data_IF_908480361861
#
_entry.id   IF_908480361861
#
_cell.length_a   1.000
_cell.length_b   1.000
_cell.length_c   1.000
_cell.angle_alpha   90.00
_cell.angle_beta   90.00
_cell.angle_gamma   90.00
#
_symmetry.space_group_name_H-M   'P 1'
#
loop_
_entity.id
_entity.type
_entity.pdbx_description
1 polymer ?
#
# COMPACT_ATOMS: atom_id res chain seq x y z
N UNK A 1 0.56 14.34 -26.26
CA UNK A 1 0.07 15.36 -24.68
C UNK A 1 -0.38 16.44 -25.65
N UNK A 2 0.91 17.40 -25.74
CA UNK A 2 0.63 18.95 -26.22
C UNK A 2 -0.28 19.40 -27.20
N UNK A 3 -0.73 18.99 -28.26
CA UNK A 3 -2.07 19.30 -29.03
C UNK A 3 -3.80 19.29 -27.68
N UNK A 4 -3.45 18.49 -27.05
CA UNK A 4 -5.01 18.32 -26.18
C UNK A 4 -4.24 19.33 -25.44
N UNK A 5 -3.58 20.12 -24.72
CA UNK A 5 -3.66 21.18 -23.87
C UNK A 5 -3.49 22.52 -24.68
N UNK A 6 -2.96 22.22 -25.87
CA UNK A 6 -3.15 23.62 -26.78
C UNK A 6 -5.13 23.70 -27.56
N UNK A 7 -5.77 22.94 -27.56
CA UNK A 7 -7.22 22.33 -27.50
C UNK A 7 -7.71 22.52 -26.75
N UNK A 8 -7.02 22.58 -25.50
CA UNK A 8 -8.07 22.90 -23.68
C UNK A 8 -7.95 24.44 -23.98
N UNK A 9 -6.84 24.81 -24.15
CA UNK A 9 -5.89 26.19 -23.76
C UNK A 9 -7.17 27.24 -24.56
N UNK A 10 -7.74 26.88 -26.18
CA UNK A 10 -8.46 27.65 -27.15
C UNK A 10 -10.07 27.74 -25.94
N UNK A 11 -10.13 26.52 -25.14
CA UNK A 11 -11.26 26.23 -24.69
C UNK A 11 -11.54 27.54 -22.85
N UNK A 12 -10.61 28.10 -22.51
CA UNK A 12 -10.38 28.62 -21.14
C UNK A 12 -10.03 29.84 -21.17
N UNK A 13 -10.57 31.09 -20.83
CA UNK A 13 -10.36 32.19 -20.80
C UNK A 13 -9.07 32.80 -20.05
N UNK A 14 -8.24 31.86 -19.47
CA UNK A 14 -7.11 32.18 -18.87
C UNK A 14 -5.72 31.07 -19.74
N UNK A 15 -4.94 31.58 -19.31
CA UNK A 15 -3.13 30.41 -19.45
C UNK A 15 -3.35 29.60 -18.12
N UNK A 16 -3.40 28.31 -19.25
CA UNK A 16 -2.87 27.28 -18.34
C UNK A 16 -1.91 27.29 -17.51
N UNK A 17 -1.84 26.90 -16.04
CA UNK A 17 -1.08 26.98 -15.20
C UNK A 17 -0.23 25.99 -14.75
N UNK A 18 0.29 25.23 -14.78
CA UNK A 18 0.75 23.65 -14.46
C UNK A 18 1.60 23.92 -12.49
N UNK A 19 1.78 24.82 -12.35
CA UNK A 19 2.80 24.90 -11.16
C UNK A 19 1.84 24.85 -10.22
N UNK A 20 0.24 24.16 -9.84
CA UNK A 20 -0.49 24.25 -8.82
C UNK A 20 -0.90 22.84 -8.95
N UNK A 21 -0.92 22.08 -10.13
CA UNK A 21 -1.51 20.41 -9.67
C UNK A 21 -0.71 19.78 -8.48
N UNK A 22 -1.65 19.10 -7.65
CA UNK A 22 -0.95 18.76 -6.81
C UNK A 22 -1.84 17.35 -7.33
N UNK A 23 -2.76 16.61 -7.83
CA UNK A 23 -3.12 15.49 -8.24
C UNK A 23 -2.87 15.09 -10.09
N UNK A 24 -3.01 13.78 -9.82
CA UNK A 24 -3.38 13.66 -11.38
C UNK A 24 -3.90 11.87 -11.49
N UNK A 25 -5.05 12.11 -11.92
CA UNK A 25 -6.12 10.80 -12.33
C UNK A 25 -6.18 10.15 -13.24
N UNK A 26 -5.27 8.99 -13.99
CA UNK A 26 -5.66 8.37 -15.14
C UNK A 26 -6.51 7.26 -15.16
N UNK A 27 -7.67 7.59 -16.16
CA UNK A 27 -8.64 6.27 -16.11
C UNK A 27 -7.76 4.87 -17.01
N UNK A 28 -8.48 3.98 -16.64
CA UNK A 28 -7.80 2.63 -16.64
C UNK A 28 -7.54 2.30 -17.97
N UNK A 29 -8.17 3.22 -19.34
CA UNK A 29 -8.19 2.64 -20.39
C UNK A 29 -6.09 3.60 -21.39
N UNK A 30 -5.96 4.34 -20.68
CA UNK A 30 -5.23 5.06 -20.83
C UNK A 30 -3.65 3.99 -20.27
N UNK A 31 -4.00 3.87 -18.61
CA UNK A 31 -3.34 2.92 -17.70
C UNK A 31 -2.87 2.00 -18.56
N UNK A 32 -3.56 0.99 -19.62
CA UNK A 32 -3.61 -0.15 -20.06
C UNK A 32 -3.07 0.00 -21.09
N UNK A 33 -3.17 1.18 -21.95
CA UNK A 33 -2.48 1.65 -23.70
C UNK A 33 -1.27 2.01 -23.27
N UNK A 34 -0.32 2.58 -22.02
CA UNK A 34 0.72 3.12 -21.87
C UNK A 34 0.58 4.71 -21.14
N UNK A 35 1.53 4.93 -19.87
CA UNK A 35 1.55 5.93 -19.41
C UNK A 35 2.62 6.66 -19.54
N UNK A 36 3.79 6.63 -20.29
CA UNK A 36 5.09 7.13 -19.67
C UNK A 36 5.16 8.20 -20.85
N UNK A 37 4.13 8.55 -22.36
CA UNK A 37 4.46 9.86 -23.32
C UNK A 37 3.39 10.86 -22.38
N UNK A 38 2.58 10.14 -21.07
CA UNK A 38 1.73 11.14 -20.40
C UNK A 38 2.30 11.55 -19.01
N UNK A 39 3.38 10.72 -18.51
CA UNK A 39 4.13 11.44 -17.52
C UNK A 39 5.15 12.35 -17.91
N UNK A 40 5.98 11.54 -19.02
CA UNK A 40 7.22 12.41 -19.67
C UNK A 40 6.39 13.71 -19.74
N UNK A 41 5.56 13.94 -20.50
CA UNK A 41 5.08 15.08 -20.78
C UNK A 41 5.14 16.47 -19.71
N UNK A 42 4.42 15.63 -18.69
CA UNK A 42 3.97 17.05 -17.09
C UNK A 42 5.65 16.87 -16.64
N UNK A 43 6.58 15.82 -16.48
CA UNK A 43 8.03 16.08 -16.17
C UNK A 43 8.90 17.43 -16.63
N UNK A 44 8.25 17.21 -17.85
CA UNK A 44 9.01 18.27 -18.69
C UNK A 44 8.89 19.61 -18.86
N UNK A 45 7.75 20.04 -17.96
CA UNK A 45 7.19 21.13 -17.65
C UNK A 45 8.15 22.35 -17.11
N UNK A 46 8.65 23.44 -17.43
CA UNK A 46 9.09 24.08 -16.33
C UNK A 46 8.76 24.67 -14.95
N UNK A 47 7.03 24.34 -14.91
CA UNK A 47 6.44 25.15 -13.97
C UNK A 47 5.36 23.28 -13.41
N UNK A 48 6.18 22.42 -13.67
CA UNK A 48 6.02 21.00 -13.37
C UNK A 48 6.15 20.67 -11.56
N UNK A 49 5.19 20.02 -11.21
CA UNK A 49 5.66 19.83 -9.46
C UNK A 49 6.10 18.24 -9.65
N UNK A 50 7.06 17.97 -9.23
CA UNK A 50 7.44 16.26 -8.87
C UNK A 50 6.73 15.39 -7.90
N UNK A 51 5.88 16.36 -7.19
CA UNK A 51 5.14 15.92 -6.37
C UNK A 51 3.91 15.72 -6.22
N UNK A 52 3.43 16.38 -7.61
CA UNK A 52 2.09 15.51 -7.68
C UNK A 52 1.93 13.77 -7.31
N UNK A 53 0.93 13.99 -6.34
CA UNK A 53 0.17 12.43 -6.28
C UNK A 53 -0.77 11.77 -7.40
N UNK A 54 -0.11 10.66 -7.88
CA UNK A 54 -1.08 9.94 -8.90
C UNK A 54 -1.66 8.62 -8.66
N UNK A 55 -2.89 8.90 -9.34
CA UNK A 55 -3.89 7.87 -9.35
C UNK A 55 -4.51 6.87 -10.35
N UNK A 56 -4.88 5.92 -10.08
CA UNK A 56 -5.73 5.12 -11.48
C UNK A 56 -6.85 5.67 -10.74
N UNK A 57 -8.03 4.97 -11.99
CA UNK A 57 -9.08 4.80 -11.53
C UNK A 57 -9.81 3.90 -13.04
N UNK A 58 -11.00 2.99 -12.30
CA UNK A 58 -11.84 2.53 -13.66
C UNK A 58 -13.02 3.07 -14.03
N UNK A 59 -13.54 4.39 -13.37
CA UNK A 59 -14.18 5.09 -13.50
C UNK A 59 -13.53 6.44 -14.74
N UNK A 60 -14.66 7.52 -15.55
CA UNK A 60 -14.45 8.10 -15.83
C UNK A 60 -13.27 9.01 -15.04
N UNK A 61 -11.92 9.76 -15.23
CA UNK A 61 -11.42 10.55 -14.39
C UNK A 61 -12.50 11.87 -13.55
N UNK A 62 -12.75 12.36 -15.17
CA UNK A 62 -13.64 13.95 -15.02
C UNK A 62 -14.51 13.33 -13.93
N UNK A 63 -15.51 12.23 -13.82
CA UNK A 63 -16.07 12.00 -12.89
C UNK A 63 -15.36 12.25 -11.48
N UNK A 64 -14.56 11.60 -11.23
CA UNK A 64 -13.92 11.40 -10.30
C UNK A 64 -13.54 12.95 -9.32
N UNK A 65 -13.02 13.67 -10.32
CA UNK A 65 -12.60 15.11 -10.69
C UNK A 65 -13.49 15.99 -10.11
N UNK A 66 -14.87 15.87 -10.58
CA UNK A 66 -15.54 16.55 -10.51
C UNK A 66 -17.13 16.12 -9.16
N UNK A 67 -16.22 14.90 -8.73
CA UNK A 67 -17.23 14.68 -7.79
C UNK A 67 -17.12 15.85 -6.18
N UNK A 68 -18.53 15.74 -5.50
CA UNK A 68 -18.38 16.69 -4.62
C UNK A 68 -18.24 15.63 -3.17
N UNK A 69 -17.18 15.74 -2.53
CA UNK A 69 -17.32 14.81 -1.58
C UNK A 69 -17.79 15.22 0.00
N UNK A 70 -18.28 14.51 0.55
CA UNK A 70 -18.78 14.81 1.70
C UNK A 70 -18.36 15.46 2.59
N UNK A 71 -16.83 15.14 3.01
CA UNK A 71 -15.93 15.99 3.76
C UNK A 71 -14.70 17.06 2.64
N UNK A 72 -14.53 17.67 2.71
CA UNK A 72 -13.78 18.67 1.81
C UNK A 72 -14.44 19.31 0.81
N UNK A 73 -13.91 20.68 0.44
CA UNK A 73 -14.29 21.26 -0.38
C UNK A 73 -14.33 21.00 -1.74
N UNK A 74 -12.97 20.16 -2.53
CA UNK A 74 -13.31 19.52 -3.65
C UNK A 74 -12.56 17.99 -3.37
N UNK A 75 -12.77 17.30 -4.94
CA UNK A 75 -12.39 16.17 -4.84
C UNK A 75 -10.62 15.92 -4.62
N UNK A 76 -9.77 17.43 -5.36
CA UNK A 76 -8.30 17.19 -4.84
C UNK A 76 -7.99 17.47 -3.86
N UNK A 77 -8.96 18.25 -2.62
CA UNK A 77 -8.68 18.11 -1.42
C UNK A 77 -8.63 16.81 -0.82
N UNK A 78 -9.93 16.21 -1.24
CA UNK A 78 -10.34 15.01 -0.51
C UNK A 78 -9.18 13.78 -0.78
N UNK A 79 -8.67 13.80 -1.54
CA UNK A 79 -8.08 12.36 -2.44
C UNK A 79 -6.33 13.12 -1.86
N UNK A 80 -5.70 14.05 -1.57
CA UNK A 80 -4.94 14.95 -0.85
C UNK A 80 -4.74 14.46 0.54
N UNK A 81 -5.60 14.21 1.44
CA UNK A 81 -5.81 14.06 2.58
C UNK A 81 -5.50 12.84 2.78
N UNK A 82 -6.44 11.84 2.00
CA UNK A 82 -6.56 10.48 1.37
C UNK A 82 -5.16 9.84 1.37
N UNK A 83 -4.22 11.19 0.13
CA UNK A 83 -2.77 10.51 0.55
C UNK A 83 -1.76 10.63 1.61
N UNK A 84 -2.34 11.41 2.57
CA UNK A 84 -1.14 11.96 3.58
C UNK A 84 -1.23 10.67 4.43
N UNK A 85 -2.87 10.67 4.82
CA UNK A 85 -3.16 9.31 6.07
C UNK A 85 -2.35 8.10 5.93
N UNK A 86 -2.12 7.80 4.88
CA UNK A 86 -0.85 7.02 4.15
C UNK A 86 -1.16 5.20 4.45
N UNK A 87 -2.51 5.43 4.38
CA UNK A 87 -3.60 4.31 4.80
C UNK A 87 -3.00 3.37 3.64
N UNK A 88 -3.11 3.65 2.64
CA UNK A 88 -2.50 2.86 0.85
C UNK A 88 -1.70 3.30 0.67
N UNK A 89 -1.10 2.93 -0.38
CA UNK A 89 0.19 3.59 -1.77
C UNK A 89 0.31 5.16 -1.69
N UNK A 90 0.98 5.47 -1.90
CA UNK A 90 1.31 7.00 -1.97
C UNK A 90 2.32 7.72 -2.83
N UNK A 91 1.79 7.32 -4.56
CA UNK A 91 3.35 7.40 -5.21
C UNK A 91 3.11 8.82 -6.01
N UNK A 92 4.06 9.71 -5.86
CA UNK A 92 4.26 11.29 -6.50
C UNK A 92 4.93 10.47 -8.33
N UNK A 93 4.59 12.14 -9.13
CA UNK A 93 4.96 11.94 -10.35
C UNK A 93 6.53 11.57 -10.37
N UNK A 94 7.16 11.77 -9.48
CA UNK A 94 8.65 11.97 -9.52
C UNK A 94 8.98 10.30 -9.34
N UNK A 95 8.59 9.56 -8.44
CA UNK A 95 8.56 8.27 -7.88
C UNK A 95 7.95 7.48 -8.90
N UNK A 96 7.08 7.41 -9.61
CA UNK A 96 6.34 6.65 -10.89
C UNK A 96 7.42 6.93 -12.27
N UNK A 97 7.64 8.20 -12.36
CA UNK A 97 8.96 8.46 -13.38
C UNK A 97 10.04 7.80 -13.13
N UNK A 98 10.83 7.94 -11.88
CA UNK A 98 12.11 6.77 -11.24
C UNK A 98 12.05 5.64 -11.60
N UNK A 99 10.65 5.10 -11.26
CA UNK A 99 10.18 3.70 -10.87
C UNK A 99 10.10 3.28 -12.48
N UNK A 100 9.78 3.63 -13.73
CA UNK A 100 9.74 3.64 -14.55
C UNK A 100 11.04 3.44 -15.57
N UNK A 101 11.94 4.14 -15.16
CA UNK A 101 13.71 4.09 -15.47
C UNK A 101 14.21 3.36 -15.02
N UNK A 102 13.61 2.62 -14.04
CA UNK A 102 14.79 1.63 -13.19
C UNK A 102 14.40 0.00 -13.98
N UNK A 103 15.75 -0.67 -13.86
CA UNK A 103 15.92 -1.75 -14.06
C UNK A 103 14.85 -2.85 -13.21
N UNK A 104 14.20 -3.26 -13.67
CA UNK A 104 13.67 -4.95 -12.76
C UNK A 104 12.97 -4.56 -11.69
N UNK A 105 12.34 -3.45 -11.42
CA UNK A 105 11.32 -2.83 -10.55
C UNK A 105 9.88 -2.41 -10.92
N UNK A 106 8.65 -2.98 -10.84
CA UNK A 106 7.36 -2.97 -11.76
C UNK A 106 6.68 -1.78 -10.82
N UNK A 107 6.52 -0.56 -11.88
CA UNK A 107 5.52 0.42 -11.39
C UNK A 107 4.28 -0.17 -10.96
N UNK A 108 3.34 0.67 -9.52
CA UNK A 108 2.29 0.02 -8.79
C UNK A 108 1.74 1.61 -8.00
N UNK A 109 0.42 2.06 -9.18
CA UNK A 109 0.11 3.30 -8.57
C UNK A 109 -1.38 2.72 -7.65
N UNK A 110 -2.09 3.73 -6.76
CA UNK A 110 -2.78 3.71 -5.98
C UNK A 110 -4.16 4.04 -7.00
N UNK A 111 -5.42 2.73 -6.83
CA UNK A 111 -6.31 3.07 -7.59
C UNK A 111 -7.37 4.18 -6.41
N UNK A 112 -8.83 5.06 -7.26
CA UNK A 112 -9.33 5.56 -6.49
C UNK A 112 -10.67 5.65 -7.12
N UNK A 113 -12.13 5.40 -6.29
CA UNK A 113 -13.45 5.40 -6.63
C UNK A 113 -13.87 6.17 -6.16
N UNK A 114 -15.32 6.50 -6.76
CA UNK A 114 -16.47 7.09 -5.78
C UNK A 114 -17.45 6.17 -5.01
N UNK A 115 -17.34 5.78 -4.05
CA UNK A 115 -18.60 5.13 -3.13
C UNK A 115 -19.81 5.85 -3.46
N UNK A 116 -20.93 4.75 -3.63
CA UNK A 116 -22.73 5.28 -3.46
C UNK A 116 -22.97 6.51 -2.59
N UNK A 117 -23.75 7.15 -2.86
CA UNK A 117 -24.52 8.31 -1.79
C UNK A 117 -25.08 8.09 -0.80
N UNK A 118 -24.11 8.04 0.41
CA UNK A 118 -25.12 8.37 1.66
C UNK A 118 -26.65 8.35 1.36
N UNK A 119 -27.29 7.91 2.02
CA UNK A 119 -28.98 8.22 2.10
C UNK A 119 -29.21 9.57 3.02
N UNK A 120 -29.84 10.37 2.72
CA UNK A 120 -29.83 11.94 2.72
C UNK A 120 -29.18 13.15 2.45
N UNK A 121 -28.10 12.58 1.67
CA UNK A 121 -26.85 13.39 1.30
C UNK A 121 -26.82 13.68 -0.08
N UNK A 122 -27.64 13.50 -1.08
CA UNK A 122 -28.04 14.09 -2.39
C UNK A 122 -27.09 13.72 -3.03
N UNK A 123 -26.48 14.26 -4.23
CA UNK A 123 -25.57 13.95 -5.12
C UNK A 123 -23.69 13.65 -4.38
N UNK A 124 -24.01 14.18 -3.08
CA UNK A 124 -22.35 13.98 -2.34
C UNK A 124 -22.09 13.02 -2.76
N UNK A 125 -20.23 12.41 -2.95
CA UNK A 125 -20.00 11.04 -2.57
C UNK A 125 -18.94 11.11 -1.47
N UNK A 126 -18.52 9.89 -1.20
CA UNK A 126 -17.41 9.79 -0.60
C UNK A 126 -15.91 9.28 -1.86
N UNK A 127 -14.86 9.49 -2.02
CA UNK A 127 -13.72 9.13 -2.40
C UNK A 127 -13.15 8.19 -1.57
N UNK A 128 -13.03 7.08 -2.18
CA UNK A 128 -12.07 5.89 -1.11
C UNK A 128 -11.16 5.42 -1.77
N UNK A 129 -9.67 4.87 -1.49
CA UNK A 129 -8.39 4.02 -1.87
C UNK A 129 -9.17 2.91 -2.61
N UNK A 130 -8.79 1.91 -3.60
CA UNK A 130 -9.55 0.99 -3.80
C UNK A 130 -8.56 -0.12 -4.39
N UNK A 131 -7.59 -0.44 -3.90
CA UNK A 131 -6.44 -1.08 -4.18
C UNK A 131 -5.18 -0.49 -4.62
N UNK A 132 -4.63 -1.20 -5.77
CA UNK A 132 -3.85 -0.94 -6.50
C UNK A 132 -3.46 -0.97 -7.86
N UNK A 133 -3.08 -0.39 -8.97
CA UNK A 133 -3.62 -0.84 -9.96
C UNK A 133 -1.78 -1.15 -10.53
N UNK A 134 -1.31 -2.20 -11.18
CA UNK A 134 -0.35 -2.80 -10.86
C UNK A 134 0.49 -2.47 -12.67
N UNK A 135 1.61 -2.76 -12.94
CA UNK A 135 2.62 -2.39 -14.07
C UNK A 135 3.34 -2.76 -14.44
N UNK A 136 3.44 -3.51 -15.51
CA UNK A 136 4.81 -4.01 -16.69
C UNK A 136 5.40 -2.31 -17.71
N UNK A 137 6.08 -2.20 -17.39
CA UNK A 137 7.14 -1.09 -18.11
C UNK A 137 5.74 -0.11 -17.83
N UNK A 138 5.32 0.46 -18.76
CA UNK A 138 4.61 1.78 -18.93
C UNK A 138 3.10 1.41 -18.87
N UNK A 139 2.51 0.00 -18.61
CA UNK A 139 0.81 -0.45 -18.95
C UNK A 139 0.59 -1.05 -17.54
N UNK A 140 -0.53 -1.12 -17.32
CA UNK A 140 -1.20 -1.69 -16.80
C UNK A 140 -1.60 -3.13 -17.00
N UNK A 141 -1.19 -3.72 -16.39
CA UNK A 141 -1.33 -5.28 -16.59
C UNK A 141 -2.39 -5.98 -15.81
N UNK A 142 -2.63 -5.70 -14.33
CA UNK A 142 -3.69 -6.36 -13.36
C UNK A 142 -3.64 -5.22 -12.31
N UNK A 143 -4.60 -5.72 -11.18
CA UNK A 143 -5.16 -5.04 -10.26
C UNK A 143 -4.71 -5.43 -8.81
N UNK A 144 -4.55 -5.32 -7.91
CA UNK A 144 -4.55 -5.95 -6.33
C UNK A 144 -5.60 -4.94 -5.64
N UNK A 145 -6.27 -5.65 -4.99
CA UNK A 145 -7.58 -4.98 -4.20
C UNK A 145 -6.97 -4.64 -2.73
N UNK A 146 -7.48 -4.13 -1.90
CA UNK A 146 -7.28 -3.70 -0.43
C UNK A 146 -6.31 -4.16 0.52
N UNK A 147 -6.67 -5.57 0.41
CA UNK A 147 -6.18 -6.55 1.20
C UNK A 147 -4.69 -6.74 1.09
N UNK A 148 -4.71 -7.24 -0.56
CA UNK A 148 -3.31 -7.32 -0.63
C UNK A 148 -2.44 -6.14 -0.85
N UNK A 149 -2.66 -4.84 -1.17
CA UNK A 149 -1.97 -3.77 -1.15
C UNK A 149 -1.84 -3.36 0.04
N UNK A 150 -2.56 -3.65 1.36
CA UNK A 150 -1.72 -3.32 2.55
C UNK A 150 -0.74 -4.76 3.08
N UNK A 151 -0.78 -6.00 2.15
CA UNK A 151 0.56 -6.66 2.77
C UNK A 151 1.62 -6.11 1.81
N UNK A 152 1.11 -5.75 0.63
CA UNK A 152 2.65 -4.93 0.01
C UNK A 152 3.23 -3.93 0.62
N UNK A 153 2.72 -3.39 1.51
CA UNK A 153 3.03 -1.93 2.26
C UNK A 153 3.77 -2.32 3.51
N UNK A 154 3.34 -3.85 3.60
CA UNK A 154 4.54 -4.35 5.30
C UNK A 154 5.25 -4.60 3.96
N UNK A 155 5.74 -5.41 2.88
CA UNK A 155 7.00 -5.67 2.49
C UNK A 155 8.06 -4.81 1.96
N UNK A 156 7.34 -3.28 1.69
CA UNK A 156 7.56 -2.32 1.41
C UNK A 156 8.67 -1.60 2.60
N UNK A 157 7.84 -1.78 3.39
CA UNK A 157 8.20 -0.84 4.91
C UNK A 157 7.64 0.50 4.32
N UNK A 158 6.53 0.68 3.45
CA UNK A 158 5.49 1.39 3.30
C UNK A 158 4.28 1.50 4.29
N UNK A 159 4.19 0.91 5.72
CA UNK A 159 2.62 0.69 5.97
C UNK A 159 2.97 1.59 7.88
N UNK A 160 2.53 2.89 7.68
CA UNK A 160 2.70 3.86 8.72
C UNK A 160 1.28 4.24 9.09
N UNK A 161 -0.10 3.20 9.04
CA UNK A 161 -1.28 2.97 10.05
C UNK A 161 -1.42 1.49 10.02
N UNK A 162 -1.72 1.01 11.06
CA UNK A 162 -2.56 -0.24 11.17
C UNK A 162 -3.41 -0.89 11.97
N UNK A 163 -4.55 -1.28 11.71
CA UNK A 163 -5.40 -1.76 13.41
C UNK A 163 -5.76 -2.79 12.87
N UNK A 164 -5.32 -3.78 13.79
CA UNK A 164 -5.17 -5.71 13.59
C UNK A 164 -5.85 -6.24 14.87
N UNK A 165 -7.10 -6.05 14.43
CA UNK A 165 -7.94 -7.73 15.36
C UNK A 165 -7.96 -9.11 15.75
N UNK A 166 -7.22 -9.31 16.13
CA UNK A 166 -6.73 -10.46 16.58
C UNK A 166 -7.66 -11.59 17.40
N UNK A 167 -8.38 -12.85 17.10
CA UNK A 167 -8.99 -13.56 18.21
C UNK A 167 -7.71 -14.30 19.14
N UNK A 168 -8.20 -14.30 20.67
CA UNK A 168 -7.01 -15.34 21.52
C UNK A 168 -7.48 -16.74 21.35
N UNK A 169 -6.20 -17.34 21.31
CA UNK A 169 -6.60 -18.98 21.27
C UNK A 169 -7.35 -19.27 22.04
N UNK A 170 -6.50 -18.80 23.09
CA UNK A 170 -7.60 -19.18 24.75
C UNK A 170 -8.37 -18.22 25.23
N UNK A 171 -9.94 -18.33 25.56
CA UNK A 171 -10.97 -17.22 26.04
C UNK A 171 -11.47 -17.03 25.23
N UNK A 172 -12.43 -15.71 25.05
CA UNK A 172 -13.56 -15.68 24.25
C UNK A 172 -13.24 -14.01 23.84
N UNK A 173 -14.07 -13.41 22.40
CA UNK A 173 -14.03 -12.24 22.05
C UNK A 173 -12.79 -12.10 21.17
N UNK A 174 -12.06 -10.68 21.23
CA UNK A 174 -11.55 -10.44 20.61
C UNK A 174 -10.41 -9.11 21.05
N UNK A 175 -9.24 -8.82 20.45
CA UNK A 175 -8.52 -7.95 20.97
C UNK A 175 -7.83 -7.33 20.17
N UNK A 176 -8.17 -5.60 20.12
CA UNK A 176 -7.34 -4.79 18.69
C UNK A 176 -6.57 -4.09 19.37
N UNK A 177 -5.30 -4.15 18.26
CA UNK A 177 -3.90 -3.68 18.15
C UNK A 177 -3.98 -2.70 17.31
N UNK A 178 -3.46 -1.45 17.71
CA UNK A 178 -2.91 -0.67 17.05
C UNK A 178 -1.10 0.07 16.51
N UNK A 179 -0.67 -0.38 15.52
CA UNK A 179 0.37 -0.53 15.04
C UNK A 179 0.75 1.22 15.52
N UNK A 180 2.28 1.32 16.86
CA UNK A 180 2.86 2.50 16.68
C UNK A 180 3.97 2.95 16.06
N UNK A 181 4.74 1.32 15.44
CA UNK A 181 5.77 1.65 14.18
C UNK A 181 5.95 0.36 13.95
N UNK A 182 6.43 0.15 12.45
CA UNK A 182 6.86 -1.00 11.72
C UNK A 182 8.55 -0.57 11.52
N UNK A 183 9.27 -2.17 10.74
CA UNK A 183 10.03 -1.76 9.97
C UNK A 183 10.01 -3.37 9.58
N UNK A 184 10.50 -3.21 8.21
CA UNK A 184 10.98 -4.22 7.30
C UNK A 184 12.25 -4.22 6.27
N UNK A 185 13.18 -5.51 7.14
CA UNK A 185 14.35 -5.77 6.29
C UNK A 185 14.06 -6.63 4.76
N UNK A 186 14.69 -6.32 4.02
CA UNK A 186 14.74 -7.77 3.33
C UNK A 186 16.09 -7.36 2.60
N UNK A 187 16.46 -9.15 3.26
CA UNK A 187 17.72 -9.82 3.43
C UNK A 187 18.00 -10.40 1.91
N UNK A 188 18.79 -10.56 0.62
CA UNK A 188 18.33 -11.54 -0.33
C UNK A 188 19.92 -12.16 -0.29
N UNK A 189 20.03 -13.82 -0.74
CA UNK A 189 21.03 -14.38 -0.77
C UNK A 189 20.40 -15.62 -1.80
N UNK A 190 22.12 -15.60 -2.02
CA UNK A 190 21.92 -16.20 -3.47
C UNK A 190 22.80 -17.47 -2.82
N UNK A 191 22.51 -18.85 -3.18
CA UNK A 191 23.11 -19.91 -2.20
C UNK A 191 22.83 -21.23 -2.90
N UNK A 192 23.74 -21.35 -3.70
CA UNK A 192 23.52 -23.21 -4.60
C UNK A 192 22.88 -22.93 -6.19
N UNK A 193 22.61 -21.44 -6.39
CA UNK A 193 21.73 -21.03 -7.45
C UNK A 193 20.28 -20.47 -7.29
N UNK A 194 20.34 -21.40 -5.89
CA UNK A 194 19.01 -20.68 -5.67
C UNK A 194 18.80 -19.08 -5.02
N UNK A 195 17.78 -18.33 -5.54
CA UNK A 195 17.93 -17.54 -5.45
C UNK A 195 16.59 -16.94 -4.45
N UNK A 196 17.30 -16.37 -3.09
CA UNK A 196 16.37 -16.29 -1.60
C UNK A 196 16.46 -15.25 -0.99
N UNK A 197 14.96 -14.15 -0.58
CA UNK A 197 14.68 -13.58 0.01
C UNK A 197 14.43 -14.02 1.53
N UNK A 198 14.82 -13.10 2.41
CA UNK A 198 14.40 -13.39 3.97
C UNK A 198 13.97 -11.86 4.13
N UNK A 199 12.26 -11.75 4.83
CA UNK A 199 11.98 -10.64 4.99
C UNK A 199 11.43 -10.60 6.44
N UNK A 200 12.20 -9.39 6.92
CA UNK A 200 12.27 -9.44 8.51
C UNK A 200 11.11 -8.35 8.53
N UNK A 201 10.14 -8.51 9.81
CA UNK A 201 9.40 -7.56 9.94
C UNK A 201 9.43 -7.29 11.28
N UNK A 202 9.30 -6.30 12.17
CA UNK A 202 9.32 -5.97 13.38
C UNK A 202 8.25 -4.88 13.45
N UNK A 203 6.94 -5.35 14.71
CA UNK A 203 6.15 -4.55 14.92
C UNK A 203 6.09 -4.03 16.52
N UNK A 204 5.65 -3.03 16.92
CA UNK A 204 5.93 -2.46 18.00
C UNK A 204 3.86 -1.57 17.88
N UNK A 205 3.06 -2.50 19.00
CA UNK A 205 1.83 -2.06 19.14
C UNK A 205 1.03 -1.77 20.36
N UNK A 206 -0.14 -0.68 20.43
CA UNK A 206 -1.02 -0.65 21.43
C UNK A 206 -2.00 -1.69 21.41
N UNK A 207 -2.29 -2.24 22.66
CA UNK A 207 -4.02 -2.55 22.58
C UNK A 207 -5.19 -1.22 22.92
N UNK A 208 -5.32 -1.55 22.16
CA UNK A 208 -6.39 -0.37 22.24
C UNK A 208 -8.05 -0.48 22.67
N UNK A 209 -8.17 -1.88 22.13
CA UNK A 209 -9.31 -2.74 22.72
C UNK A 209 -9.15 -4.05 23.35
N UNK A 210 -9.84 -4.18 24.51
CA UNK A 210 -9.68 -5.86 25.08
C UNK A 210 -11.54 -6.19 25.11
N UNK A 211 -11.79 -7.00 24.24
CA UNK A 211 -13.40 -7.43 24.36
C UNK A 211 -13.00 -8.71 24.49
N UNK A 212 -11.80 -9.16 25.04
CA UNK A 212 -11.82 -10.43 25.65
C UNK A 212 -11.93 -11.26 27.02
N UNK A 213 -11.71 -12.01 27.53
CA UNK A 213 -11.32 -11.96 29.04
C UNK A 213 -10.02 -12.14 29.45
N UNK A 214 -9.49 -12.16 28.56
CA UNK A 214 -7.73 -12.30 29.18
C UNK A 214 -7.12 -10.99 29.69
N UNK A 215 -6.43 -10.63 30.87
CA UNK A 215 -5.59 -10.26 31.85
C UNK A 215 -4.45 -10.03 31.17
N UNK A 216 -4.45 -8.96 30.59
CA UNK A 216 -3.00 -8.72 29.91
C UNK A 216 -1.82 -7.90 30.19
N UNK A 217 -2.40 -7.97 31.86
CA UNK A 217 -1.21 -7.94 32.96
C UNK A 217 0.13 -9.67 32.83
N UNK A 218 -0.40 -10.45 32.80
CA UNK A 218 0.38 -11.75 33.33
C UNK A 218 1.21 -11.61 31.60
N UNK A 219 1.94 -11.62 31.38
CA UNK A 219 3.04 -11.74 30.00
C UNK A 219 3.32 -12.96 29.03
N UNK A 220 2.35 -14.15 29.84
CA UNK A 220 2.01 -15.43 28.97
C UNK A 220 0.99 -14.92 28.13
N UNK A 221 0.11 -14.33 28.70
CA UNK A 221 -1.33 -13.85 27.77
C UNK A 221 -1.04 -13.12 26.45
N UNK A 222 -0.12 -12.01 26.77
CA UNK A 222 0.07 -11.23 26.36
C UNK A 222 1.61 -11.58 25.04
N UNK A 223 2.42 -12.54 25.30
CA UNK A 223 2.86 -13.36 24.31
C UNK A 223 2.06 -14.30 23.44
N UNK A 224 1.05 -14.65 23.76
CA UNK A 224 -0.04 -15.22 22.68
C UNK A 224 -0.92 -14.50 22.00
N UNK A 225 -1.03 -12.82 22.20
CA UNK A 225 -1.47 -11.83 21.49
C UNK A 225 -0.47 -11.72 20.23
N UNK A 226 0.53 -11.32 20.89
CA UNK A 226 1.52 -11.06 19.86
C UNK A 226 1.94 -12.41 18.80
N UNK A 227 2.35 -13.54 19.01
CA UNK A 227 1.88 -14.46 17.81
C UNK A 227 1.06 -14.81 17.03
N UNK A 228 -0.39 -14.24 17.75
CA UNK A 228 -1.33 -14.18 17.06
C UNK A 228 -1.40 -13.13 16.16
N UNK A 229 -0.88 -12.17 16.23
CA UNK A 229 -0.05 -10.93 15.19
C UNK A 229 0.87 -11.31 14.41
N UNK A 230 1.76 -11.93 15.24
CA UNK A 230 2.58 -12.32 13.68
C UNK A 230 2.12 -13.32 12.90
N UNK A 231 1.47 -14.39 13.36
CA UNK A 231 0.55 -14.77 12.11
C UNK A 231 0.04 -14.09 11.35
N UNK A 232 -0.81 -12.95 11.73
CA UNK A 232 -1.85 -12.45 11.12
C UNK A 232 -0.91 -11.77 10.05
N UNK A 233 0.00 -11.12 10.65
CA UNK A 233 0.90 -10.21 9.68
C UNK A 233 1.40 -11.30 8.23
N UNK A 234 1.70 -12.89 8.73
CA UNK A 234 2.82 -13.41 8.13
C UNK A 234 1.74 -13.66 6.83
N UNK A 235 0.67 -13.77 7.30
CA UNK A 235 -0.55 -14.51 6.42
C UNK A 235 -0.77 -13.55 5.39
N UNK A 236 -1.14 -12.09 5.99
CA UNK A 236 -1.14 -11.10 4.79
C UNK A 236 0.08 -10.85 3.82
N UNK A 237 0.95 -10.61 4.74
CA UNK A 237 2.02 -10.64 3.92
C UNK A 237 2.38 -12.07 2.78
N UNK A 238 2.05 -13.16 3.20
CA UNK A 238 1.95 -14.76 2.17
C UNK A 238 1.28 -14.07 1.09
N UNK A 239 0.08 -13.94 1.58
CA UNK A 239 -1.29 -13.52 0.37
C UNK A 239 -0.97 -12.77 -0.96
N UNK A 240 -0.14 -11.70 -0.22
CA UNK A 240 0.29 -10.46 -0.76
C UNK A 240 1.56 -11.12 -2.21
N UNK A 241 2.04 -11.65 -1.49
CA UNK A 241 2.84 -12.57 -2.12
C UNK A 241 2.61 -13.65 -3.22
N UNK A 242 1.67 -14.28 -2.57
CA UNK A 242 1.15 -15.11 -3.91
C UNK A 242 0.32 -14.42 -5.43
N UNK A 243 -0.51 -13.78 -4.61
CA UNK A 243 -0.84 -12.78 -5.51
C UNK A 243 0.17 -12.13 -6.71
N UNK A 244 1.03 -11.46 -6.28
CA UNK A 244 1.84 -10.57 -6.70
C UNK A 244 3.06 -11.53 -7.85
N UNK A 245 3.51 -12.20 -7.11
CA UNK A 245 4.65 -12.83 -7.37
C UNK A 245 4.12 -14.13 -7.98
N UNK A 246 3.18 -14.73 -8.02
CA UNK A 246 2.63 -16.45 -8.42
C UNK A 246 1.85 -15.56 -9.87
N UNK A 247 0.68 -15.12 -8.74
CA UNK A 247 0.07 -14.32 -10.22
C UNK A 247 0.31 -13.79 -11.50
N UNK A 248 0.69 -12.74 -11.12
CA UNK A 248 0.98 -11.42 -11.65
C UNK A 248 2.61 -11.18 -12.24
N UNK A 249 3.18 -11.94 -11.65
CA UNK A 249 4.75 -11.88 -12.06
C UNK A 249 5.32 -10.43 -12.15
N UNK A 250 5.62 -9.62 -11.75
CA UNK A 250 6.01 -8.62 -11.85
C UNK A 250 6.27 -7.91 -10.20
N UNK A 251 7.58 -7.92 -10.26
CA UNK A 251 8.74 -7.03 -9.52
C UNK A 251 7.91 -5.86 -8.78
N UNK A 252 7.07 -5.30 -8.20
CA UNK A 252 6.59 -3.92 -7.48
C UNK A 252 7.01 -4.44 -5.76
N UNK A 253 7.42 -5.26 -5.51
CA UNK A 253 8.47 -5.42 -4.23
C UNK A 253 10.14 -4.97 -4.23
N UNK A 254 10.37 -4.67 -5.34
CA UNK A 254 11.77 -4.26 -5.38
C UNK A 254 13.06 -5.28 -4.92
N UNK A 255 12.40 -6.64 -4.91
CA UNK A 255 13.63 -7.55 -4.97
C UNK A 255 14.47 -7.72 -5.64
N UNK A 256 14.61 -7.22 -7.26
CA UNK A 256 15.78 -6.63 -8.12
C UNK A 256 16.68 -5.85 -8.13
N UNK A 257 16.59 -4.86 -6.96
CA UNK A 257 17.34 -4.00 -6.36
C UNK A 257 17.81 -4.09 -5.24
N UNK A 258 17.13 -5.49 -4.39
CA UNK A 258 17.70 -5.75 -3.28
C UNK A 258 19.12 -6.97 -3.65
N UNK A 259 18.87 -7.88 -5.09
CA UNK A 259 19.89 -8.25 -5.10
C UNK A 259 20.98 -7.86 -6.23
N UNK A 260 20.80 -7.03 -7.23
CA UNK A 260 21.84 -6.00 -7.58
C UNK A 260 22.55 -5.07 -6.56
N UNK A 261 21.86 -4.98 -5.85
CA UNK A 261 22.93 -4.13 -4.42
C UNK A 261 23.67 -5.14 -3.92
N UNK A 262 23.56 -6.60 -3.55
CA UNK A 262 24.31 -7.20 -2.61
C UNK A 262 25.00 -8.41 -3.49
N UNK A 263 24.48 -8.92 -5.14
CA UNK A 263 25.06 -9.86 -6.33
C UNK A 263 25.04 -9.50 -7.27
N UNK A 264 25.68 -8.22 -7.80
CA UNK A 264 25.69 -7.49 -8.60
C UNK A 264 26.41 -8.12 -9.79
N UNK A 265 27.33 -9.04 -9.86
CA UNK A 265 27.61 -9.66 -10.79
C UNK A 265 26.48 -10.61 -11.61
N UNK A 266 25.89 -11.53 -10.70
CA UNK A 266 24.69 -12.47 -10.85
C UNK A 266 23.66 -12.18 -11.38
N UNK A 267 23.36 -10.47 -10.64
CA UNK A 267 22.81 -10.11 -11.02
C UNK A 267 22.38 -9.21 -12.93
N UNK A 268 24.03 -9.04 -13.53
CA UNK A 268 24.11 -8.92 -14.35
C UNK A 268 24.04 -9.72 -15.21
N UNK A 269 23.62 -11.40 -14.98
CA UNK A 269 23.68 -12.32 -15.64
C UNK A 269 22.18 -12.54 -15.72
N UNK A 270 21.12 -12.10 -15.09
CA UNK A 270 19.65 -12.65 -14.46
C UNK A 270 19.09 -11.50 -15.10
N UNK A 271 19.16 -10.26 -14.60
CA UNK A 271 18.41 -9.02 -15.26
C UNK A 271 17.93 -8.79 -16.53
N UNK A 272 17.98 -9.47 -17.30
CA UNK A 272 17.45 -9.19 -18.54
C UNK A 272 16.15 -10.71 -19.14
N UNK A 273 16.39 -11.22 -17.60
CA UNK A 273 14.88 -12.52 -17.61
C UNK A 273 14.78 -12.12 -16.09
N UNK A 274 15.18 -11.31 -15.45
CA UNK A 274 14.22 -11.13 -13.79
C UNK A 274 12.56 -11.86 -14.06
N UNK A 275 11.97 -10.99 -14.97
CA UNK A 275 10.42 -11.31 -14.92
C UNK A 275 10.56 -13.18 -14.95
N UNK A 276 10.83 -14.20 -15.40
CA UNK A 276 10.90 -15.23 -15.45
C UNK A 276 11.73 -15.71 -14.16
N UNK A 277 12.59 -15.16 -13.26
CA UNK A 277 13.01 -15.93 -12.33
C UNK A 277 12.72 -14.92 -11.04
N UNK A 278 11.80 -14.16 -10.85
CA UNK A 278 11.29 -13.33 -9.88
C UNK A 278 10.46 -14.21 -9.47
N UNK A 279 9.39 -15.14 -9.61
CA UNK A 279 8.42 -16.37 -9.24
C UNK A 279 8.96 -17.17 -8.65
N UNK A 280 10.29 -17.70 -9.15
CA UNK A 280 11.41 -18.75 -8.43
C UNK A 280 11.83 -18.52 -7.02
N UNK A 281 11.77 -17.00 -7.26
CA UNK A 281 12.49 -16.58 -6.04
C UNK A 281 12.30 -16.73 -4.51
N UNK A 282 13.13 -17.67 -3.55
CA UNK A 282 12.01 -18.06 -2.20
C UNK A 282 12.29 -17.30 -1.33
N UNK A 283 10.72 -17.09 -1.15
CA UNK A 283 10.64 -16.06 0.35
C UNK A 283 10.10 -16.68 1.67
N UNK A 284 11.27 -15.98 2.60
CA UNK A 284 11.18 -16.76 4.19
C UNK A 284 10.14 -15.58 4.99
N UNK A 285 9.73 -15.90 5.77
CA UNK A 285 9.00 -14.21 6.15
C UNK A 285 8.99 -15.09 7.42
N UNK A 286 9.86 -13.33 8.57
CA UNK A 286 10.10 -13.62 10.10
C UNK A 286 9.35 -12.29 10.62
N UNK A 287 8.15 -12.58 10.94
CA UNK A 287 7.39 -11.30 11.98
C UNK A 287 7.84 -11.90 12.82
N UNK A 288 8.15 -10.80 13.75
CA UNK A 288 7.96 -10.15 15.61
C UNK A 288 6.88 -8.95 15.76
N UNK A 289 5.91 -9.42 16.43
CA UNK A 289 5.14 -8.59 17.18
C UNK A 289 5.32 -8.23 18.81
N UNK A 290 5.68 -7.07 18.97
CA UNK A 290 5.40 -6.68 20.59
C UNK A 290 4.40 -5.70 20.56
N UNK A 291 3.93 -6.47 21.93
CA UNK A 291 2.72 -5.45 22.62
C UNK A 291 3.68 -4.58 23.70
N UNK A 292 3.61 -2.53 23.33
CA UNK A 292 4.42 -2.01 23.72
C UNK A 292 3.60 -1.80 25.22
N UNK A 293 2.32 -1.67 25.13
CA UNK A 293 0.84 -1.06 26.42
C UNK A 293 -0.04 -1.96 25.95
N UNK A 294 -0.18 -2.71 27.62
CA UNK A 294 -1.90 -3.10 27.09
C UNK A 294 -3.18 -2.21 27.22
N UNK A 295 -2.99 -1.38 27.47
CA UNK A 295 -3.85 0.16 27.78
C UNK A 295 -3.76 0.15 28.68
N UNK A 296 -4.67 1.84 29.28
CA UNK A 296 -4.41 2.33 30.90
C UNK A 296 -5.28 1.59 31.67
N UNK A 297 -6.18 0.66 31.00
CA UNK A 297 -6.93 -0.31 32.21
C UNK A 297 -6.76 -1.55 31.06
N UNK A 298 -6.20 -2.30 31.95
CA UNK A 298 -5.49 -3.41 31.63
C UNK A 298 -6.39 -5.02 31.80
N UNK A 299 -7.43 -4.93 32.76
CA UNK A 299 -7.94 -6.24 32.67
C UNK A 299 -9.30 -5.46 32.02
N UNK A 300 -10.29 -6.17 31.19
CA UNK A 300 -11.46 -5.68 30.81
C UNK A 300 -12.51 -5.42 31.52
N UNK A 301 -12.96 -4.08 30.93
CA UNK A 301 -13.62 -3.07 31.36
C UNK A 301 -15.31 -3.61 31.24
N UNK A 302 -15.78 -3.88 32.86
CA UNK A 302 -17.26 -4.27 32.56
C UNK A 302 -17.91 -5.91 32.79
N UNK A 303 -16.51 -6.49 33.31
CA UNK A 303 -16.32 -8.17 33.54
C UNK A 303 -16.52 -8.55 34.83
N UNK A 304 -17.73 -9.13 35.46
CA UNK A 304 -17.12 -9.60 36.85
C UNK A 304 -15.09 -10.21 36.97
N UNK A 305 -14.77 -10.29 37.89
CA UNK A 305 -13.65 -11.00 38.72
C UNK A 305 -13.27 -12.49 38.22
N UNK A 306 -14.44 -13.09 38.23
CA UNK A 306 -14.59 -14.47 38.06
C UNK A 306 -14.67 -15.36 36.72
N UNK A 307 -14.99 -13.96 35.68
CA UNK A 307 -15.06 -14.29 34.46
C UNK A 307 -13.54 -13.84 33.56
N UNK A 308 -12.72 -13.28 33.94
CA UNK A 308 -11.24 -12.81 34.20
C UNK A 308 -10.70 -14.09 33.86
N UNK A 309 -9.78 -14.75 33.01
CA UNK A 309 -8.57 -15.50 33.18
C UNK A 309 -7.50 -14.26 33.54
N UNK A 310 -6.63 -15.31 34.69
CA UNK A 310 -5.80 -14.37 34.80
C UNK A 310 -4.18 -15.41 34.61
N UNK A 311 -5.09 -16.91 33.91
CA UNK A 311 -3.76 -18.11 33.64
C UNK A 311 -4.58 -18.68 32.34
#
# INVERSE_FOLDING_TARGET
MADAVSMLQMKVPRRLFWGQISIMVIGQSLAEAGIQESLDFFGRLPEGRFRVKVFVTEEDPKKILGALPYLGDTATEALRELAKFEIGLNVTLLEALDTLEREAVHLVLPMVKTLQPQEGKGEMQTLALAGSAVFRDDRMVGQIDEEVTRGLLWLRDEIHMATNTVTPEEGTGYITLEMLESSTEIRPKIEQGQWIITVKIETEDDVIQNASNLDLRNPELVRHVERRLEKDITDRVALALDVIQEGLKVDVLDFGTAFHRKYPKQWQEAKERWDELFPEVKVYIEAKATVARPGLAVPPQGLPDKEVKEE
#
